data_IF_093078703060
#
_entry.id   IF_093078703060
#
_cell.length_a   1.000
_cell.length_b   1.000
_cell.length_c   1.000
_cell.angle_alpha   90.00
_cell.angle_beta   90.00
_cell.angle_gamma   90.00
#
_symmetry.space_group_name_H-M   'P 1'
#
loop_
_entity.id
_entity.type
_entity.pdbx_description
1 polymer ?
#
# COMPACT_ATOMS: atom_id res chain seq x y z
N UNK A 1 -12.09 -11.67 -11.13
CA UNK A 1 -10.84 -12.31 -10.75
C UNK A 1 -10.88 -13.74 -10.44
N UNK A 2 -9.85 -14.28 -10.68
CA UNK A 2 -9.77 -15.61 -11.06
C UNK A 2 -8.83 -16.47 -9.73
N UNK A 3 -9.56 -17.28 -8.84
CA UNK A 3 -8.54 -18.08 -8.02
C UNK A 3 -7.42 -18.10 -8.21
N UNK A 4 -6.41 -18.53 -7.42
CA UNK A 4 -4.89 -19.15 -7.75
C UNK A 4 -4.50 -20.25 -7.26
N UNK A 5 -4.08 -21.45 -7.74
CA UNK A 5 -4.24 -22.70 -7.23
C UNK A 5 -2.66 -23.20 -7.45
N UNK A 6 -2.32 -23.95 -6.86
CA UNK A 6 -0.78 -24.94 -7.42
C UNK A 6 -0.98 -26.28 -6.47
N UNK A 7 -0.12 -27.42 -6.88
CA UNK A 7 0.18 -28.23 -6.42
C UNK A 7 1.20 -28.76 -6.31
N UNK A 8 1.76 -29.24 -5.10
CA UNK A 8 3.72 -29.51 -5.14
C UNK A 8 3.65 -31.40 -4.10
N UNK A 9 4.36 -32.09 -4.90
CA UNK A 9 4.69 -33.41 -4.31
C UNK A 9 5.88 -33.88 -4.45
N UNK A 10 6.50 -34.06 -3.14
CA UNK A 10 7.74 -34.68 -3.02
C UNK A 10 8.32 -35.72 -2.45
N UNK A 11 8.77 -36.78 -2.92
CA UNK A 11 9.07 -38.00 -2.20
C UNK A 11 9.86 -37.68 -1.27
N UNK A 12 9.90 -38.42 0.07
CA UNK A 12 11.41 -38.89 1.07
C UNK A 12 11.34 -39.84 1.54
N UNK A 13 12.19 -40.38 0.56
CA UNK A 13 12.66 -42.22 0.89
C UNK A 13 13.36 -42.25 2.59
N UNK A 14 13.74 -42.81 2.77
CA UNK A 14 14.03 -43.48 3.65
C UNK A 14 14.04 -44.89 3.83
N UNK A 15 15.38 -45.73 4.79
CA UNK A 15 15.38 -46.95 4.83
C UNK A 15 14.41 -47.78 5.42
N UNK A 16 12.87 -47.48 6.24
CA UNK A 16 11.79 -48.63 6.45
C UNK A 16 10.73 -47.86 5.62
N UNK A 17 11.10 -46.93 5.33
CA UNK A 17 9.86 -45.71 4.10
C UNK A 17 9.80 -45.66 3.13
N UNK A 18 10.16 -46.32 2.00
CA UNK A 18 10.96 -46.56 0.64
C UNK A 18 9.80 -45.27 0.31
N UNK A 19 9.09 -45.47 -0.09
CA UNK A 19 7.97 -44.41 -0.89
C UNK A 19 7.03 -43.70 0.20
N UNK A 20 7.98 -43.20 1.50
CA UNK A 20 7.29 -42.02 2.16
C UNK A 20 7.72 -40.68 1.40
N UNK A 21 6.41 -39.92 1.40
CA UNK A 21 6.50 -38.37 0.62
C UNK A 21 5.61 -37.55 1.48
N UNK A 22 5.09 -36.36 1.03
CA UNK A 22 4.48 -35.16 0.99
C UNK A 22 3.99 -34.31 0.02
N UNK A 23 2.40 -34.31 0.06
CA UNK A 23 1.74 -33.71 -1.33
C UNK A 23 1.37 -32.51 -0.16
N UNK A 24 1.04 -31.67 -1.13
CA UNK A 24 -0.12 -30.06 -0.59
C UNK A 24 -0.25 -29.89 -1.68
N UNK A 25 -1.48 -28.69 -1.82
CA UNK A 25 -2.39 -28.37 -2.44
C UNK A 25 -2.40 -27.03 -1.69
N UNK A 26 -2.47 -25.52 -2.54
CA UNK A 26 -2.84 -24.25 -2.01
C UNK A 26 -3.80 -23.63 -2.71
N UNK A 27 -4.39 -23.02 -2.26
CA UNK A 27 -5.13 -21.82 -3.21
C UNK A 27 -5.57 -20.71 -2.76
N UNK A 28 -5.74 -19.51 -3.33
CA UNK A 28 -6.46 -18.19 -3.11
C UNK A 28 -7.38 -17.47 -3.80
N UNK A 29 -8.25 -17.14 -3.42
CA UNK A 29 -9.25 -16.41 -3.77
C UNK A 29 -9.04 -15.49 -5.26
N UNK A 30 -7.96 -14.62 -4.84
CA UNK A 30 -7.63 -13.91 -5.97
C UNK A 30 -5.76 -13.71 -5.92
N UNK A 31 -5.76 -13.09 -6.70
CA UNK A 31 -4.41 -12.49 -6.86
C UNK A 31 -3.83 -11.09 -6.31
N UNK A 32 -4.58 -10.09 -6.43
CA UNK A 32 -4.83 -8.58 -6.10
C UNK A 32 -4.83 -8.68 -4.58
N UNK A 33 -4.21 -7.98 -3.82
CA UNK A 33 -4.79 -7.57 -2.71
C UNK A 33 -4.05 -6.46 -2.39
N UNK A 34 -4.45 -5.23 -1.18
CA UNK A 34 -4.30 -3.94 -0.28
C UNK A 34 -3.42 -4.30 0.31
N UNK A 35 -2.40 -3.24 0.99
CA UNK A 35 -2.00 -2.97 2.86
C UNK A 35 -3.31 -3.61 3.42
N UNK A 36 -2.85 -4.57 4.63
CA UNK A 36 -3.51 -4.21 5.74
C UNK A 36 -4.65 -5.43 4.89
N UNK A 37 -5.16 -6.00 4.39
CA UNK A 37 -5.92 -6.89 4.00
C UNK A 37 -5.97 -8.15 4.45
N UNK A 38 -6.59 -9.24 4.36
CA UNK A 38 -6.24 -10.55 4.74
C UNK A 38 -6.57 -11.34 4.02
N UNK A 39 -5.49 -12.19 3.91
CA UNK A 39 -5.32 -13.79 2.51
C UNK A 39 -5.90 -14.56 3.02
N UNK A 40 -7.08 -14.88 2.50
CA UNK A 40 -7.75 -16.34 3.16
C UNK A 40 -6.81 -17.61 2.54
N UNK A 41 -6.28 -18.55 2.82
CA UNK A 41 -5.55 -19.47 2.24
C UNK A 41 -6.54 -20.93 2.51
N UNK A 42 -6.87 -21.55 1.39
CA UNK A 42 -7.22 -22.81 1.34
C UNK A 42 -5.84 -23.87 0.81
N UNK A 43 -6.12 -24.25 1.68
CA UNK A 43 -4.78 -25.97 1.56
C UNK A 43 -5.25 -26.88 2.23
N UNK A 44 -4.51 -27.99 1.43
CA UNK A 44 -4.69 -29.73 1.88
C UNK A 44 -2.79 -30.34 2.05
N UNK A 45 -2.66 -30.83 3.43
CA UNK A 45 -1.27 -31.61 3.22
C UNK A 45 -1.67 -32.84 3.85
N UNK A 46 -0.01 -33.22 2.96
CA UNK A 46 -0.33 -35.12 3.19
C UNK A 46 0.82 -35.58 3.93
N UNK A 47 1.54 -36.16 4.50
CA UNK A 47 2.42 -36.53 5.16
C UNK A 47 2.47 -38.36 5.25
N UNK A 48 2.74 -38.62 4.28
CA UNK A 48 3.04 -39.95 4.55
C UNK A 48 4.43 -40.40 4.75
N UNK A 49 5.63 -39.58 4.69
CA UNK A 49 6.80 -39.77 5.16
C UNK A 49 6.67 -39.67 6.95
N UNK A 50 7.64 -40.67 7.32
CA UNK A 50 8.11 -41.13 8.78
C UNK A 50 8.41 -40.07 9.86
N UNK A 51 8.29 -38.92 9.47
CA UNK A 51 8.94 -37.84 9.92
C UNK A 51 7.87 -36.70 10.08
N UNK A 52 7.68 -36.11 11.61
CA UNK A 52 6.64 -35.16 11.41
C UNK A 52 6.54 -33.82 11.20
N UNK A 53 5.81 -33.39 10.11
CA UNK A 53 5.94 -32.19 9.11
C UNK A 53 5.09 -30.92 9.57
N UNK A 54 5.85 -30.10 9.47
CA UNK A 54 4.77 -28.74 9.62
C UNK A 54 4.71 -27.42 8.90
N UNK A 55 3.44 -27.76 7.99
CA UNK A 55 3.10 -26.48 7.45
C UNK A 55 2.87 -24.96 7.63
N UNK A 56 3.46 -24.42 6.69
CA UNK A 56 3.86 -22.82 7.11
C UNK A 56 3.31 -21.85 5.90
N UNK A 57 2.90 -20.79 5.92
CA UNK A 57 3.28 -20.08 4.56
C UNK A 57 3.66 -18.75 5.34
N UNK A 58 4.07 -18.20 4.22
CA UNK A 58 4.87 -16.83 4.57
C UNK A 58 4.49 -15.86 3.08
N UNK A 59 4.17 -14.53 3.07
CA UNK A 59 4.26 -13.28 2.27
C UNK A 59 6.06 -13.07 2.44
N UNK A 60 6.41 -13.08 0.87
CA UNK A 60 7.73 -12.90 0.88
C UNK A 60 7.80 -11.87 -0.33
N UNK A 61 8.84 -10.93 -0.36
CA UNK A 61 8.95 -9.70 -1.32
C UNK A 61 10.38 -10.18 -2.11
N UNK A 62 10.30 -9.94 -3.11
CA UNK A 62 11.49 -10.49 -4.03
C UNK A 62 12.06 -8.63 -4.68
N UNK A 63 12.67 -7.85 -4.41
CA UNK A 63 13.27 -6.93 -4.85
C UNK A 63 14.24 -7.02 -5.36
N UNK A 64 14.14 -6.64 -6.83
CA UNK A 64 15.12 -6.92 -8.22
C UNK A 64 15.56 -5.77 -8.81
N UNK A 65 16.73 -4.84 -8.18
CA UNK A 65 17.30 -4.02 -8.48
C UNK A 65 18.61 -3.96 -9.46
N UNK A 66 18.79 -3.20 -10.55
CA UNK A 66 20.08 -2.70 -11.68
C UNK A 66 20.74 -1.84 -10.70
N UNK A 67 22.26 -2.15 -10.27
CA UNK A 67 22.94 -0.82 -10.05
C UNK A 67 24.47 -1.33 -10.31
N UNK A 68 24.88 -0.35 -11.38
CA UNK A 68 26.31 -0.46 -11.43
C UNK A 68 26.35 -1.57 -12.69
N UNK A 69 25.43 -1.75 -13.64
CA UNK A 69 25.13 -2.85 -14.94
C UNK A 69 24.79 -3.74 -14.23
N UNK A 70 24.14 -4.24 -12.78
CA UNK A 70 24.30 -5.76 -12.19
C UNK A 70 22.69 -5.73 -11.54
N UNK A 71 22.47 -7.25 -11.93
CA UNK A 71 21.13 -7.25 -11.25
C UNK A 71 21.05 -7.99 -10.22
N UNK A 72 20.82 -7.16 -8.40
CA UNK A 72 21.32 -7.87 -7.75
C UNK A 72 19.67 -8.45 -7.01
N UNK A 73 19.13 -8.70 -6.68
CA UNK A 73 17.97 -9.81 -6.00
C UNK A 73 18.19 -9.73 -4.68
N UNK A 74 17.26 -9.36 -3.64
CA UNK A 74 17.14 -9.37 -2.53
C UNK A 74 15.62 -9.48 -2.28
N UNK A 75 15.59 -11.03 -1.20
CA UNK A 75 14.21 -11.29 -1.16
C UNK A 75 14.13 -11.58 0.65
N UNK A 76 13.06 -10.74 1.05
CA UNK A 76 12.79 -10.72 2.34
C UNK A 76 11.16 -11.37 2.84
N UNK A 77 11.54 -12.00 3.58
CA UNK A 77 9.97 -12.66 4.50
C UNK A 77 9.42 -11.72 4.88
N UNK A 78 8.10 -11.17 4.95
CA UNK A 78 7.65 -10.03 5.44
C UNK A 78 6.41 -10.52 6.80
N UNK A 79 5.64 -11.55 6.20
CA UNK A 79 4.82 -12.18 7.56
C UNK A 79 4.48 -13.47 7.22
N UNK A 80 4.48 -14.43 8.54
CA UNK A 80 4.06 -16.02 8.42
C UNK A 80 3.05 -16.35 9.23
N UNK A 81 2.34 -17.23 9.02
CA UNK A 81 1.82 -18.43 10.01
C UNK A 81 2.07 -19.79 9.86
N UNK A 82 1.82 -20.50 11.14
CA UNK A 82 2.21 -21.74 11.41
C UNK A 82 0.70 -22.53 11.14
N UNK A 83 1.35 -23.75 10.66
CA UNK A 83 -0.28 -24.59 11.27
C UNK A 83 0.46 -25.74 11.49
N UNK A 84 -0.13 -26.43 11.86
CA UNK A 84 -0.16 -27.68 13.35
C UNK A 84 0.56 -28.91 13.05
N UNK A 85 1.17 -29.69 14.03
CA UNK A 85 1.98 -30.51 13.39
C UNK A 85 1.32 -31.67 13.00
N UNK A 86 1.57 -32.69 11.31
CA UNK A 86 1.08 -33.62 11.23
C UNK A 86 2.57 -34.65 11.15
N UNK A 87 1.48 -35.52 12.25
CA UNK A 87 2.58 -36.82 12.40
C UNK A 87 2.39 -37.72 11.08
N UNK A 88 3.68 -39.08 11.04
CA UNK A 88 3.70 -39.77 9.78
C UNK A 88 2.00 -40.24 9.42
N UNK A 89 1.58 -40.31 8.14
CA UNK A 89 0.26 -41.11 8.24
C UNK A 89 -0.69 -40.05 7.75
N UNK A 90 -0.70 -38.89 8.36
CA UNK A 90 -1.78 -37.94 8.67
C UNK A 90 -1.99 -36.89 7.44
N UNK A 91 -3.19 -35.99 7.48
CA UNK A 91 -3.42 -34.98 6.55
C UNK A 91 -3.96 -33.74 7.70
N UNK A 92 -3.13 -32.66 7.00
CA UNK A 92 -4.41 -31.64 7.46
C UNK A 92 -4.42 -30.58 6.21
N UNK A 93 -5.85 -29.62 6.75
CA UNK A 93 -6.54 -28.55 5.33
C UNK A 93 -6.78 -27.55 6.16
N UNK A 94 -6.11 -26.62 5.66
CA UNK A 94 -6.70 -25.05 5.90
C UNK A 94 -7.71 -24.35 4.69
N UNK A 95 -8.61 -24.30 5.91
CA UNK A 95 -10.14 -23.85 5.57
C UNK A 95 -10.17 -22.27 5.74
N UNK A 96 -9.55 -21.66 4.82
CA UNK A 96 -9.11 -20.52 5.03
C UNK A 96 -8.11 -19.98 6.22
N UNK A 97 -7.41 -20.37 6.29
CA UNK A 97 -6.43 -20.15 7.34
C UNK A 97 -5.54 -18.84 6.82
N UNK A 98 -6.21 -17.69 8.06
CA UNK A 98 -5.47 -16.59 7.24
C UNK A 98 -4.12 -15.77 7.46
N UNK A 99 -3.96 -14.61 6.70
CA UNK A 99 -2.50 -14.14 6.47
C UNK A 99 -2.62 -12.72 6.32
N UNK A 100 -2.35 -11.70 7.32
CA UNK A 100 -2.29 -10.30 7.30
C UNK A 100 -1.24 -9.75 5.89
N UNK A 101 -2.02 -8.91 5.24
CA UNK A 101 -0.61 -8.06 3.85
C UNK A 101 -0.11 -7.11 5.57
N UNK A 102 1.46 -7.21 5.51
CA UNK A 102 1.32 -5.67 6.45
C UNK A 102 1.86 -4.60 6.15
N UNK A 103 1.92 -3.65 6.22
CA UNK A 103 2.61 -2.14 5.87
C UNK A 103 3.93 -2.15 4.90
N UNK A 104 3.64 -2.16 3.56
CA UNK A 104 4.29 -2.29 2.53
C UNK A 104 4.41 -1.66 1.24
N UNK A 105 5.16 -1.40 0.73
CA UNK A 105 5.26 -0.62 -0.63
C UNK A 105 4.34 -1.40 -1.88
N UNK A 106 3.65 -0.73 -2.88
CA UNK A 106 3.06 -1.17 -3.66
C UNK A 106 3.78 -2.22 -4.26
N UNK A 107 3.18 -3.26 -5.50
CA UNK A 107 4.40 -4.13 -6.13
C UNK A 107 4.73 -3.19 -7.19
N UNK A 108 6.44 -2.99 -7.56
CA UNK A 108 6.49 -2.21 -8.91
C UNK A 108 6.80 -3.64 -10.16
N UNK A 109 5.97 -3.99 -11.13
CA UNK A 109 5.99 -4.93 -11.87
C UNK A 109 6.23 -3.97 -13.29
N UNK A 110 6.53 -3.03 -13.68
CA UNK A 110 6.22 -2.04 -14.64
C UNK A 110 8.00 -1.38 -15.24
N UNK A 111 8.88 -1.55 -14.60
CA UNK A 111 9.64 -1.09 -14.58
C UNK A 111 10.97 -2.38 -14.87
N UNK A 112 12.03 -1.68 -15.47
CA UNK A 112 13.14 -2.46 -15.89
C UNK A 112 14.75 -2.29 -14.84
N UNK A 113 14.99 -1.25 -14.45
CA UNK A 113 15.67 -0.69 -13.24
C UNK A 113 15.04 -1.48 -11.91
N UNK A 114 14.09 -1.34 -11.30
CA UNK A 114 13.49 -1.77 -9.97
C UNK A 114 12.30 -2.06 -10.38
N UNK A 115 12.52 -3.68 -9.28
CA UNK A 115 11.42 -4.70 -9.60
C UNK A 115 10.84 -4.71 -8.20
N UNK A 116 9.58 -4.45 -7.60
CA UNK A 116 8.84 -5.46 -6.64
C UNK A 116 8.00 -6.16 -6.44
N UNK A 117 8.21 -7.71 -6.37
CA UNK A 117 7.15 -8.44 -6.28
C UNK A 117 6.68 -9.30 -5.67
N UNK A 118 5.71 -9.90 -5.43
CA UNK A 118 4.95 -10.34 -3.64
C UNK A 118 5.02 -11.74 -3.96
N UNK A 119 4.80 -12.45 -2.84
CA UNK A 119 4.65 -14.48 -3.47
C UNK A 119 4.38 -14.86 -2.02
N UNK A 120 3.03 -15.57 -1.70
CA UNK A 120 2.55 -16.17 -1.32
C UNK A 120 3.16 -17.76 -1.07
N UNK A 121 4.29 -17.72 0.03
CA UNK A 121 4.74 -19.19 -0.36
C UNK A 121 4.48 -20.15 0.60
N UNK A 122 3.61 -21.06 0.28
CA UNK A 122 2.80 -22.30 1.33
C UNK A 122 3.90 -23.33 0.98
N UNK A 123 4.58 -23.48 2.37
CA UNK A 123 5.87 -24.98 2.47
C UNK A 123 5.64 -25.69 3.75
N UNK A 124 5.95 -26.60 3.75
CA UNK A 124 6.44 -27.85 4.69
C UNK A 124 7.48 -28.15 4.85
N UNK A 125 8.16 -27.53 6.48
CA UNK A 125 8.97 -28.01 6.79
C UNK A 125 8.97 -29.18 7.31
N UNK A 126 10.28 -29.76 7.07
CA UNK A 126 10.97 -31.33 7.36
C UNK A 126 11.59 -31.37 7.95
N UNK A 127 12.11 -31.71 9.62
CA UNK A 127 13.55 -32.24 9.82
C UNK A 127 14.29 -32.27 8.98
N UNK A 128 15.49 -32.52 9.42
CA UNK A 128 16.86 -33.27 7.83
C UNK A 128 16.24 -33.19 6.73
N UNK A 129 15.22 -32.45 5.75
CA UNK A 129 14.96 -32.47 3.93
C UNK A 129 14.78 -30.96 4.20
N UNK A 130 14.67 -30.89 2.65
CA UNK A 130 14.57 -29.72 2.09
C UNK A 130 13.13 -29.45 2.16
N UNK A 131 12.75 -28.37 2.53
CA UNK A 131 11.94 -28.13 2.11
C UNK A 131 10.81 -28.69 1.03
N UNK A 132 9.20 -28.46 1.42
CA UNK A 132 8.75 -28.30 -0.13
C UNK A 132 8.17 -27.11 -0.31
N UNK A 133 8.00 -26.66 -1.08
CA UNK A 133 7.95 -24.99 -1.42
C UNK A 133 7.07 -25.04 -2.62
N UNK A 134 6.16 -24.30 -2.12
CA UNK A 134 4.63 -23.82 -3.06
C UNK A 134 4.52 -22.27 -3.20
N UNK A 135 4.75 -21.50 -4.45
CA UNK A 135 5.32 -20.36 -4.95
C UNK A 135 3.60 -19.77 -5.43
N UNK A 136 3.02 -19.04 -4.82
CA UNK A 136 1.55 -18.03 -5.39
C UNK A 136 1.81 -16.99 -5.80
N UNK A 137 1.80 -16.49 -6.89
CA UNK A 137 2.17 -14.82 -6.96
C UNK A 137 1.34 -13.85 -6.48
N UNK A 138 1.63 -13.14 -5.91
CA UNK A 138 0.84 -11.94 -5.34
C UNK A 138 0.70 -10.46 -6.45
N UNK A 139 -0.29 -9.94 -6.33
CA UNK A 139 -0.10 -8.03 -6.40
C UNK A 139 -0.69 -7.71 -5.61
N UNK A 140 0.28 -6.34 -4.86
CA UNK A 140 0.29 -5.72 -3.69
C UNK A 140 -0.23 -4.41 -4.49
N UNK A 141 -1.69 -3.68 -4.02
CA UNK A 141 -1.86 -2.55 -4.41
C UNK A 141 -1.71 -1.45 -3.28
N UNK A 142 -1.12 -0.83 -3.57
CA UNK A 142 -1.42 1.04 -2.12
C UNK A 142 -2.93 0.95 -2.59
N UNK A 143 -3.45 1.03 -0.86
CA UNK A 143 -5.37 1.28 -0.57
C UNK A 143 -5.30 2.53 -0.61
N UNK A 144 -6.14 2.90 -1.55
CA UNK A 144 -6.76 4.49 -1.95
C UNK A 144 -7.44 4.86 -0.68
N UNK A 145 -7.22 4.90 0.52
CA UNK A 145 -8.47 4.71 1.35
C UNK A 145 -9.17 6.14 1.89
N UNK A 146 -8.98 7.44 0.78
CA UNK A 146 -9.85 8.44 0.28
C UNK A 146 -10.72 8.09 -0.81
N UNK A 147 -10.58 6.84 -1.58
CA UNK A 147 -11.24 6.90 -3.05
C UNK A 147 -13.02 6.41 -3.03
N UNK A 148 -13.20 5.74 -1.89
CA UNK A 148 -14.30 5.01 -1.65
C UNK A 148 -15.62 5.70 -1.55
N UNK A 149 -15.93 6.83 -1.39
CA UNK A 149 -16.54 7.90 -0.98
C UNK A 149 -17.18 8.33 -2.92
N UNK A 150 -17.07 7.89 -3.88
CA UNK A 150 -17.38 8.37 -5.02
C UNK A 150 -17.89 7.37 -5.97
N UNK A 151 -19.65 6.44 -5.57
CA UNK A 151 -20.19 5.89 -5.94
C UNK A 151 -19.93 6.23 -7.69
N UNK A 152 -19.35 5.11 -8.26
CA UNK A 152 -19.68 5.22 -9.87
C UNK A 152 -20.50 5.07 -10.43
N UNK A 153 -21.58 6.24 -10.43
CA UNK A 153 -22.96 6.23 -11.72
C UNK A 153 -22.14 5.30 -13.40
N UNK A 154 -22.94 4.97 -13.74
CA UNK A 154 -22.79 4.67 -15.20
C UNK A 154 -23.60 5.64 -15.86
N UNK A 155 -23.32 6.03 -17.43
CA UNK A 155 -22.69 5.35 -18.26
C UNK A 155 -22.59 6.34 -19.78
N UNK A 156 -22.11 5.73 -20.42
CA UNK A 156 -22.33 6.19 -22.26
C UNK A 156 -22.84 7.33 -22.56
N UNK A 157 -22.30 8.13 -23.27
CA UNK A 157 -22.21 8.33 -25.27
C UNK A 157 -21.04 8.18 -25.57
N UNK A 158 -20.71 7.76 -26.74
CA UNK A 158 -19.84 7.58 -27.81
C UNK A 158 -20.12 8.73 -28.58
N UNK A 159 -19.08 9.75 -28.90
CA UNK A 159 -19.13 10.88 -29.84
C UNK A 159 -17.10 11.08 -29.88
N UNK A 160 -16.72 10.73 -31.09
CA UNK A 160 -15.78 11.48 -31.75
C UNK A 160 -15.96 13.06 -32.21
N UNK A 161 -15.18 13.94 -31.46
CA UNK A 161 -14.72 14.87 -32.43
C UNK A 161 -14.02 16.31 -31.11
N UNK A 162 -12.92 16.62 -31.52
CA UNK A 162 -12.72 17.93 -31.26
C UNK A 162 -13.31 19.35 -31.35
N UNK A 163 -14.25 19.80 -30.15
CA UNK A 163 -14.56 21.09 -30.27
C UNK A 163 -14.35 21.54 -29.29
N UNK A 164 -13.39 22.17 -29.07
CA UNK A 164 -13.37 23.13 -27.59
C UNK A 164 -13.50 24.99 -28.56
N UNK A 165 -13.98 24.78 -29.09
CA UNK A 165 -14.69 26.05 -29.81
C UNK A 165 -16.31 26.13 -30.03
N UNK A 166 -17.13 26.07 -29.42
CA UNK A 166 -18.52 26.97 -29.45
C UNK A 166 -18.97 27.47 -28.45
N UNK A 167 -19.68 28.39 -28.23
CA UNK A 167 -19.45 29.84 -27.30
C UNK A 167 -20.73 29.77 -27.61
N UNK A 168 -21.27 29.28 -26.19
CA UNK A 168 -23.03 29.81 -25.21
C UNK A 168 -22.01 30.88 -24.13
N UNK A 169 -21.37 32.07 -24.25
CA UNK A 169 -21.72 32.88 -22.88
C UNK A 169 -22.57 33.87 -22.91
N UNK A 170 -23.19 33.79 -21.57
CA UNK A 170 -23.73 34.62 -21.07
C UNK A 170 -23.27 34.98 -19.68
N UNK A 171 -22.37 36.56 -19.67
CA UNK A 171 -22.15 36.66 -18.76
C UNK A 171 -20.36 36.62 -18.72
N UNK A 172 -19.77 38.18 -18.24
CA UNK A 172 -18.17 38.21 -18.09
C UNK A 172 -17.50 37.24 -17.36
N UNK A 173 -16.03 36.99 -17.80
CA UNK A 173 -15.17 36.46 -16.89
C UNK A 173 -15.36 37.52 -15.91
N UNK A 174 -15.76 36.93 -14.48
CA UNK A 174 -15.17 37.25 -13.04
C UNK A 174 -14.00 37.27 -12.45
N UNK A 175 -13.03 38.33 -12.35
CA UNK A 175 -11.82 38.28 -11.62
C UNK A 175 -12.05 37.29 -10.84
N UNK A 176 -10.90 36.16 -10.05
CA UNK A 176 -10.86 35.89 -8.85
C UNK A 176 -10.78 37.06 -7.79
N UNK A 177 -11.14 37.07 -6.69
CA UNK A 177 -11.95 38.09 -5.76
C UNK A 177 -10.00 38.75 -4.98
N UNK A 178 -10.06 40.15 -5.02
CA UNK A 178 -8.60 40.68 -4.37
C UNK A 178 -8.78 40.44 -3.06
N UNK A 179 -7.40 39.93 -2.96
CA UNK A 179 -6.54 39.20 -1.86
C UNK A 179 -7.07 40.57 -0.86
N UNK A 180 -7.37 41.45 -0.91
CA UNK A 180 -8.19 42.82 -0.14
C UNK A 180 -9.02 42.11 0.66
N UNK A 181 -9.87 41.34 -0.40
CA UNK A 181 -11.15 41.07 0.89
C UNK A 181 -11.35 40.18 1.71
N UNK A 182 -9.86 39.47 1.73
CA UNK A 182 -10.25 38.86 3.20
C UNK A 182 -9.49 38.91 4.19
N UNK A 183 -9.91 40.28 4.41
CA UNK A 183 -9.45 40.90 5.89
C UNK A 183 -10.62 41.56 6.24
N UNK A 184 -11.61 41.11 7.44
CA UNK A 184 -12.61 41.82 8.17
C UNK A 184 -11.62 42.89 8.74
N UNK A 185 -11.73 43.92 8.28
CA UNK A 185 -11.72 44.99 9.03
C UNK A 185 -12.90 45.29 9.59
N UNK A 186 -13.14 44.63 11.23
CA UNK A 186 -13.29 45.20 12.21
C UNK A 186 -12.85 45.34 13.44
N UNK A 187 -12.53 46.03 14.38
CA UNK A 187 -12.10 46.16 15.49
C UNK A 187 -10.67 45.62 16.24
N UNK A 188 -9.79 46.25 16.42
CA UNK A 188 -9.22 46.82 17.29
C UNK A 188 -9.54 46.21 18.95
N UNK A 189 -8.01 46.22 19.59
CA UNK A 189 -7.53 46.27 20.68
C UNK A 189 -8.51 47.39 21.65
N UNK A 190 -8.84 46.94 22.45
CA UNK A 190 -8.97 48.20 23.54
C UNK A 190 -9.23 47.47 24.90
N UNK A 191 -8.59 47.89 25.94
CA UNK A 191 -8.40 46.99 27.33
C UNK A 191 -8.82 48.13 28.11
N UNK A 192 -9.71 48.21 29.16
CA UNK A 192 -9.48 46.95 30.01
C UNK A 192 -10.65 47.18 30.53
N UNK A 193 -10.97 46.05 31.43
CA UNK A 193 -11.84 45.65 32.85
C UNK A 193 -11.75 44.39 33.52
N UNK A 194 -11.40 44.56 34.45
CA UNK A 194 -11.55 43.03 35.46
C UNK A 194 -12.79 43.40 36.66
N UNK A 195 -13.52 42.49 37.22
CA UNK A 195 -12.74 41.25 37.80
C UNK A 195 -13.67 40.16 37.48
N UNK A 196 -13.58 38.39 38.09
CA UNK A 196 -13.51 37.99 39.30
C UNK A 196 -12.26 36.50 39.04
N UNK A 197 -11.79 35.85 39.76
CA UNK A 197 -11.67 35.38 41.22
C UNK A 197 -12.62 35.00 41.52
N UNK A 198 -12.50 33.16 41.18
CA UNK A 198 -13.18 32.16 42.01
C UNK A 198 -11.55 30.95 41.95
N UNK A 199 -11.78 30.59 43.18
CA UNK A 199 -10.41 30.00 43.84
C UNK A 199 -10.30 28.84 44.14
N UNK A 200 -8.92 27.98 43.19
CA UNK A 200 -8.39 26.96 44.09
C UNK A 200 -6.89 27.17 43.80
N UNK A 201 -6.20 26.76 44.64
CA UNK A 201 -4.24 27.36 45.52
C UNK A 201 -4.17 25.88 44.73
N UNK A 202 -2.85 26.27 43.36
CA UNK A 202 -1.51 25.69 44.18
C UNK A 202 -0.51 26.57 43.57
N UNK A 203 0.83 27.13 43.81
CA UNK A 203 1.50 27.60 43.74
C UNK A 203 3.12 26.64 42.94
N UNK A 204 3.50 26.66 42.15
CA UNK A 204 4.82 26.41 41.47
C UNK A 204 5.56 27.02 40.16
N UNK A 205 6.28 27.54 40.52
CA UNK A 205 7.24 28.16 39.30
C UNK A 205 7.45 27.67 37.54
N UNK A 206 7.68 28.32 36.91
CA UNK A 206 8.83 27.79 35.58
C UNK A 206 8.25 29.34 34.44
N UNK A 207 9.52 29.88 34.22
CA UNK A 207 9.23 31.02 33.19
C UNK A 207 10.14 30.59 31.95
N UNK A 208 9.27 29.90 31.24
CA UNK A 208 9.94 29.41 29.80
C UNK A 208 8.48 30.01 29.32
N UNK A 209 8.71 30.99 28.44
CA UNK A 209 7.56 31.06 27.43
C UNK A 209 8.55 31.99 26.26
N UNK A 210 9.39 31.04 25.86
CA UNK A 210 9.53 31.93 24.11
C UNK A 210 9.05 32.84 23.22
N UNK A 211 8.64 34.23 23.38
CA UNK A 211 7.53 35.01 22.48
C UNK A 211 8.55 34.88 20.91
N UNK A 212 7.91 33.64 20.41
CA UNK A 212 7.92 33.53 18.59
C UNK A 212 8.01 35.16 18.02
N UNK A 213 8.93 35.69 17.27
CA UNK A 213 8.86 37.05 16.76
C UNK A 213 7.53 36.66 15.62
N UNK A 214 6.96 37.88 15.59
CA UNK A 214 6.00 38.17 14.61
C UNK A 214 6.26 38.13 13.05
N UNK A 215 6.39 36.93 12.48
CA UNK A 215 6.79 36.96 10.93
C UNK A 215 5.48 37.71 10.48
N UNK A 216 5.78 38.86 9.77
CA UNK A 216 5.16 39.95 8.95
C UNK A 216 4.89 39.14 7.36
N UNK A 217 3.88 38.33 7.06
CA UNK A 217 4.00 38.26 5.70
C UNK A 217 4.10 39.05 4.94
N UNK A 218 5.26 39.36 4.13
CA UNK A 218 5.34 40.52 3.00
C UNK A 218 4.63 39.77 2.07
N UNK A 219 3.38 40.44 0.99
CA UNK A 219 2.73 39.66 0.03
C UNK A 219 3.98 39.67 -1.32
N UNK A 220 4.23 38.25 -1.91
CA UNK A 220 5.04 38.42 -3.22
C UNK A 220 4.97 39.72 -4.20
N UNK A 221 6.07 40.22 -4.71
CA UNK A 221 6.22 41.46 -5.62
C UNK A 221 5.42 40.52 -6.82
N UNK A 222 4.70 41.56 -7.44
CA UNK A 222 3.36 41.74 -8.81
C UNK A 222 5.05 41.16 -10.07
N UNK A 223 3.51 39.93 -10.48
CA UNK A 223 4.16 39.69 -11.22
C UNK A 223 4.02 39.87 -12.75
N UNK A 224 5.20 41.12 -13.66
CA UNK A 224 4.66 41.25 -14.54
C UNK A 224 4.49 40.09 -15.75
N UNK A 225 3.34 40.75 -16.27
CA UNK A 225 3.26 39.45 -17.54
C UNK A 225 4.51 39.77 -19.05
N UNK A 226 4.26 38.97 -19.69
CA UNK A 226 5.53 39.20 -20.66
C UNK A 226 4.85 39.24 -22.22
N UNK A 227 4.65 40.48 -22.53
CA UNK A 227 4.31 40.89 -23.70
C UNK A 227 4.64 39.51 -24.78
N UNK A 228 3.83 38.38 -25.37
CA UNK A 228 4.05 37.58 -26.11
C UNK A 228 3.79 37.57 -27.94
N UNK A 229 4.20 39.11 -28.15
CA UNK A 229 3.92 39.43 -29.29
C UNK A 229 4.46 40.73 -30.39
N UNK A 230 5.68 39.99 -31.00
CA UNK A 230 6.58 40.98 -31.48
C UNK A 230 7.27 40.37 -32.15
N UNK A 231 6.69 39.20 -33.25
CA UNK A 231 7.65 38.04 -34.18
C UNK A 231 7.14 39.30 -35.49
N UNK A 232 8.22 40.13 -35.69
CA UNK A 232 8.47 40.81 -37.25
C UNK A 232 9.35 40.03 -38.18
N UNK A 233 9.17 39.86 -38.93
CA UNK A 233 10.01 39.63 -40.09
C UNK A 233 10.38 40.91 -40.73
N UNK A 234 11.34 40.15 -41.03
CA UNK A 234 12.82 40.89 -41.62
C UNK A 234 13.48 39.92 -42.55
N UNK A 235 13.58 40.67 -44.16
CA UNK A 235 14.46 39.77 -45.07
C UNK A 235 15.93 39.64 -44.73
#
# INVERSE_FOLDING_TARGET
MCPISGKKHKKMTCLLFPDGHISMSASINRKGFCEGEEICISADFENTCSRIAVPKAAIVAKHTYLANGLTKVFTQKLCSVRGNHIISGMTDSWRGKSIRVPKIKPSILGCNILRVEYSLLVYVSVPAAKKVILDLPLVIGSSSSGLSSRSSSMASQASSEMSWVELNIPGTPEAPPCYLDIIPEDHRLESPTAPLIDEFDSICDSPIFMYAPEFKFMPPPTYTEVDANKNTCVR
#
